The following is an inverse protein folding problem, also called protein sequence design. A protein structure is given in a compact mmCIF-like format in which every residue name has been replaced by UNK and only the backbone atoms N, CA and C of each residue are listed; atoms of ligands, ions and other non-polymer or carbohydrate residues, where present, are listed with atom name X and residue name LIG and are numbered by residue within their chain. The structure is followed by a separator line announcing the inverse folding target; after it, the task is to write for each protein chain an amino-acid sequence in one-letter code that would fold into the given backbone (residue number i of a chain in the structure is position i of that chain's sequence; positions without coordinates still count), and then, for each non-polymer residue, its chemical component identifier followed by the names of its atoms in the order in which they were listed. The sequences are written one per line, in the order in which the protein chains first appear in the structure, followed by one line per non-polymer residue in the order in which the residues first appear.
data_IF_447991417800
#
_entry.id   IF_447991417800
#
_cell.length_a   1.000
_cell.length_b   1.000
_cell.length_c   1.000
_cell.angle_alpha   90.00
_cell.angle_beta   90.00
_cell.angle_gamma   90.00
#
_symmetry.space_group_name_H-M   'P 1'
#
loop_
_entity.id
_entity.type
_entity.pdbx_description
1 polymer ?
#
# COMPACT_ATOMS: atom_id res chain seq x y z
N UNK A 1 -18.10 -8.12 27.94
CA UNK A 1 -16.23 -8.75 28.18
C UNK A 1 -16.04 -9.21 26.95
N UNK A 2 -16.43 -10.09 26.48
CA UNK A 2 -16.26 -10.80 25.33
C UNK A 2 -16.53 -9.93 24.21
N UNK A 3 -16.82 -9.40 23.90
CA UNK A 3 -17.44 -8.45 22.49
C UNK A 3 -16.07 -7.32 22.29
N UNK A 4 -15.46 -6.65 23.22
CA UNK A 4 -14.18 -6.17 23.08
C UNK A 4 -13.45 -6.43 23.26
N UNK A 5 -12.69 -7.94 23.25
CA UNK A 5 -11.81 -8.49 22.87
C UNK A 5 -12.11 -9.08 21.57
N UNK A 6 -13.16 -9.64 21.03
CA UNK A 6 -13.37 -10.00 19.72
C UNK A 6 -13.18 -8.77 18.68
N UNK A 7 -13.76 -7.77 19.16
CA UNK A 7 -13.55 -6.38 18.24
C UNK A 7 -11.97 -5.72 18.49
N UNK A 8 -11.14 -6.09 19.53
CA UNK A 8 -9.55 -5.91 19.58
C UNK A 8 -9.45 -6.57 18.42
N UNK A 9 -9.24 -8.44 18.17
CA UNK A 9 -8.90 -8.64 17.40
C UNK A 9 -8.92 -8.38 16.18
N UNK A 10 -10.39 -7.69 15.29
CA UNK A 10 -10.67 -7.37 13.94
C UNK A 10 -9.84 -5.96 14.07
N UNK A 11 -9.94 -5.10 15.43
CA UNK A 11 -8.89 -4.09 14.91
C UNK A 11 -7.82 -4.07 14.83
N UNK A 12 -7.05 -5.13 15.36
CA UNK A 12 -5.72 -5.71 15.45
C UNK A 12 -5.44 -6.58 13.61
N UNK A 13 -6.43 -6.64 13.17
CA UNK A 13 -6.20 -7.31 11.75
C UNK A 13 -6.55 -6.46 10.34
N UNK A 14 -7.57 -5.20 10.86
CA UNK A 14 -7.92 -4.26 9.85
C UNK A 14 -6.77 -3.61 9.81
N UNK A 15 -6.15 -3.24 10.88
CA UNK A 15 -4.83 -2.26 11.25
C UNK A 15 -3.51 -2.80 10.21
N UNK A 16 -3.68 -4.06 10.41
CA UNK A 16 -2.57 -4.62 9.60
C UNK A 16 -2.59 -5.12 8.22
N UNK A 17 -4.17 -5.41 7.77
CA UNK A 17 -4.49 -5.33 6.15
C UNK A 17 -4.19 -4.09 5.73
N UNK A 18 -4.53 -2.29 6.36
CA UNK A 18 -4.39 -1.28 6.37
C UNK A 18 -2.81 -1.19 5.49
N UNK A 19 -1.96 -1.37 6.34
CA UNK A 19 -0.38 -0.86 6.80
C UNK A 19 0.05 -2.02 4.81
N UNK A 20 -0.52 -2.98 4.79
CA UNK A 20 0.20 -3.71 3.27
C UNK A 20 -0.65 -2.57 1.61
N UNK A 21 -1.91 -2.62 2.12
CA UNK A 21 -2.53 -1.40 0.85
C UNK A 21 -1.98 -0.25 1.00
N UNK A 22 -1.66 0.39 1.85
CA UNK A 22 -0.85 1.77 2.02
C UNK A 22 0.54 1.35 1.59
N UNK A 23 1.34 0.24 1.75
CA UNK A 23 2.40 0.11 1.22
C UNK A 23 2.14 -0.24 -0.68
N UNK A 24 1.52 -0.98 -1.12
CA UNK A 24 1.28 -1.33 -2.68
C UNK A 24 0.78 0.24 -2.81
N UNK A 25 0.04 0.51 -2.20
CA UNK A 25 -0.73 2.03 -3.22
C UNK A 25 0.67 2.57 -3.23
N UNK A 26 1.38 3.24 -2.00
CA UNK A 26 2.71 4.22 -2.64
C UNK A 26 3.40 3.93 -3.34
N UNK A 27 3.86 2.12 -3.00
CA UNK A 27 4.73 1.98 -4.53
C UNK A 27 4.63 2.63 -5.93
N UNK A 28 3.35 1.65 -6.16
CA UNK A 28 2.53 2.44 -7.04
C UNK A 28 2.34 3.70 -7.84
N UNK A 29 1.90 4.32 -6.92
CA UNK A 29 1.96 5.54 -6.85
C UNK A 29 3.10 6.32 -6.99
N UNK A 30 4.16 6.13 -7.02
CA UNK A 30 5.50 6.46 -7.47
C UNK A 30 6.26 5.49 -9.06
N UNK A 31 5.82 4.48 -8.66
CA UNK A 31 5.95 4.17 -10.28
C UNK A 31 5.36 4.79 -11.23
N UNK A 32 3.67 5.47 -11.02
CA UNK A 32 3.41 5.72 -11.92
C UNK A 32 3.56 7.45 -12.38
N UNK A 33 3.71 8.03 -11.61
CA UNK A 33 4.17 9.51 -11.14
C UNK A 33 5.85 9.04 -11.85
N UNK A 34 6.72 8.56 -11.75
CA UNK A 34 7.98 8.47 -12.48
C UNK A 34 8.01 8.57 -13.61
N UNK A 35 7.14 7.36 -14.19
CA UNK A 35 6.70 7.12 -15.79
C UNK A 35 6.39 8.70 -16.17
N UNK A 36 4.95 9.01 -15.83
CA UNK A 36 4.49 10.58 -16.26
C UNK A 36 5.59 11.66 -16.37
N UNK A 37 6.15 11.52 -15.48
CA UNK A 37 6.87 12.59 -15.14
C UNK A 37 8.23 12.40 -16.38
N UNK A 38 9.02 11.81 -16.71
CA UNK A 38 9.55 11.04 -17.74
C UNK A 38 8.99 11.29 -19.38
N UNK A 39 7.99 10.98 -18.59
CA UNK A 39 7.22 11.07 -20.28
C UNK A 39 7.15 12.22 -20.81
N UNK A 40 6.89 13.44 -20.05
CA UNK A 40 6.44 14.64 -20.22
C UNK A 40 7.75 15.58 -20.23
N UNK A 41 8.99 15.36 -19.04
CA UNK A 41 10.30 15.94 -19.10
C UNK A 41 11.48 15.93 -19.74
N UNK A 42 10.99 14.76 -20.70
CA UNK A 42 12.13 14.51 -21.98
C UNK A 42 11.83 15.07 -23.07
N UNK A 43 10.77 15.28 -23.56
CA UNK A 43 10.41 16.01 -24.75
C UNK A 43 10.61 17.88 -24.71
N UNK A 44 10.07 17.93 -23.44
CA UNK A 44 10.10 19.57 -22.94
C UNK A 44 11.39 19.89 -23.01
N UNK A 45 12.64 19.16 -22.02
CA UNK A 45 14.12 19.16 -21.96
C UNK A 45 14.94 19.74 -23.51
N UNK A 46 14.28 18.48 -24.57
CA UNK A 46 14.82 18.38 -25.77
C UNK A 46 14.62 19.80 -26.73
N UNK A 47 13.13 20.01 -26.43
CA UNK A 47 12.38 21.07 -27.11
C UNK A 47 13.20 22.18 -26.77
N UNK A 48 13.30 22.56 -25.62
CA UNK A 48 13.81 23.87 -24.58
C UNK A 48 15.44 24.37 -25.00
N UNK A 49 16.28 23.44 -24.99
CA UNK A 49 17.49 23.33 -25.97
C UNK A 49 17.58 23.28 -27.15
N UNK A 50 16.87 22.92 -28.25
CA UNK A 50 16.84 22.62 -29.72
C UNK A 50 16.44 24.78 -29.78
N UNK A 51 15.73 24.88 -28.98
CA UNK A 51 15.03 26.43 -29.50
C UNK A 51 16.34 27.19 -28.65
N UNK A 52 16.92 27.13 -27.62
CA UNK A 52 17.99 28.01 -27.04
C UNK A 52 19.59 28.08 -27.55
N UNK A 53 19.64 27.17 -28.29
CA UNK A 53 21.08 26.88 -28.60
C UNK A 53 21.20 26.22 -30.11
N UNK A 54 20.09 26.24 -30.49
CA UNK A 54 20.05 26.35 -31.74
C UNK A 54 20.85 24.29 -32.62
N UNK A 55 20.06 23.77 -33.62
CA UNK A 55 20.44 23.02 -34.48
C UNK A 55 21.54 22.20 -34.71
N UNK A 56 22.45 23.61 -34.80
CA UNK A 56 24.14 23.16 -34.92
C UNK A 56 24.84 22.77 -34.18
N UNK A 57 24.52 22.78 -32.53
CA UNK A 57 25.21 22.44 -31.35
C UNK A 57 25.91 21.39 -31.52
N UNK A 58 27.35 21.22 -30.80
CA UNK A 58 28.02 19.85 -30.82
C UNK A 58 27.25 18.77 -30.18
N UNK A 59 26.19 19.69 -28.48
CA UNK A 59 25.99 18.91 -27.59
C UNK A 59 24.58 18.12 -28.50
N UNK A 60 23.48 19.01 -29.65
CA UNK A 60 22.65 18.21 -29.86
C UNK A 60 22.38 16.72 -30.39
N UNK A 61 23.44 16.18 -30.84
CA UNK A 61 23.51 14.56 -31.41
C UNK A 61 23.36 13.78 -29.78
N UNK A 62 24.44 14.23 -29.10
CA UNK A 62 24.85 13.58 -28.07
C UNK A 62 22.93 13.73 -26.98
N UNK A 63 22.35 14.25 -27.03
CA UNK A 63 20.91 15.20 -26.10
C UNK A 63 19.91 13.92 -27.26
N UNK A 64 20.27 14.07 -28.43
CA UNK A 64 19.09 13.22 -29.19
C UNK A 64 19.25 11.86 -28.98
N UNK A 65 20.55 11.18 -29.32
CA UNK A 65 20.67 9.73 -28.89
C UNK A 65 20.28 9.37 -27.32
N UNK A 66 20.42 10.45 -26.11
CA UNK A 66 20.03 9.90 -24.79
C UNK A 66 18.88 10.04 -24.69
N UNK A 67 18.13 11.33 -25.28
CA UNK A 67 16.85 11.36 -25.37
C UNK A 67 16.28 9.81 -26.01
N UNK A 68 16.77 9.32 -27.22
CA UNK A 68 16.37 8.33 -28.04
C UNK A 68 15.76 7.19 -27.15
N UNK A 69 17.34 6.94 -26.38
CA UNK A 69 17.28 5.77 -25.33
C UNK A 69 16.37 5.90 -24.44
N UNK A 70 15.88 7.38 -23.58
CA UNK A 70 15.15 6.89 -22.80
C UNK A 70 13.65 6.74 -22.88
N UNK A 71 13.66 7.76 -24.15
CA UNK A 71 11.90 7.34 -24.39
C UNK A 71 11.53 5.82 -25.43
N UNK A 72 12.45 5.32 -25.65
CA UNK A 72 12.35 3.41 -25.87
C UNK A 72 12.44 3.38 -24.60
N UNK A 73 12.86 3.35 -23.38
CA UNK A 73 12.56 2.56 -21.95
C UNK A 73 11.41 3.35 -21.47
N UNK A 74 10.72 4.32 -21.88
CA UNK A 74 9.91 5.02 -21.16
C UNK A 74 8.72 3.94 -21.96
N UNK A 75 8.53 4.27 -23.17
CA UNK A 75 7.28 3.57 -23.88
C UNK A 75 7.36 2.43 -23.49
N UNK A 76 8.31 1.64 -23.02
CA UNK A 76 8.53 0.16 -23.05
C UNK A 76 7.82 -0.15 -21.46
N UNK A 77 7.58 0.88 -20.91
CA UNK A 77 7.56 0.95 -18.75
C UNK A 77 6.13 1.06 -19.03
N UNK A 78 5.93 2.20 -19.59
CA UNK A 78 4.55 2.71 -20.09
C UNK A 78 3.66 1.69 -20.72
N UNK A 79 3.55 0.71 -21.96
CA UNK A 79 2.83 -0.49 -22.16
C UNK A 79 3.11 -1.60 -21.01
N UNK A 80 4.44 -1.58 -19.93
CA UNK A 80 3.88 -2.71 -19.10
C UNK A 80 3.03 -2.16 -18.06
N UNK A 81 3.37 -1.01 -17.91
CA UNK A 81 2.56 -0.24 -17.05
C UNK A 81 1.10 -0.73 -17.24
N UNK A 82 0.34 -0.62 -18.61
CA UNK A 82 -0.83 -0.75 -18.77
C UNK A 82 -0.97 -2.79 -18.92
N UNK A 83 -0.27 -3.28 -19.49
CA UNK A 83 -0.36 -4.86 -19.39
C UNK A 83 -0.60 -5.56 -17.70
N UNK A 84 0.09 -4.72 -17.30
CA UNK A 84 0.33 -5.16 -15.67
C UNK A 84 -0.70 -4.32 -14.81
N UNK A 85 -1.79 -3.61 -14.93
CA UNK A 85 -2.87 -2.93 -14.86
C UNK A 85 -2.50 -2.23 -13.51
N UNK A 86 -1.30 -1.42 -13.62
CA UNK A 86 -0.88 -0.48 -12.29
C UNK A 86 -1.71 0.26 -11.99
N UNK A 87 -2.64 0.83 -12.81
CA UNK A 87 -3.80 2.06 -12.22
C UNK A 87 -4.81 1.34 -11.75
N UNK A 88 -5.74 -0.04 -12.14
CA UNK A 88 -6.76 -0.38 -11.69
C UNK A 88 -6.24 -1.39 -9.92
N UNK A 89 -4.66 -1.71 -10.45
CA UNK A 89 -4.12 -2.44 -8.98
C UNK A 89 -4.00 -1.18 -7.84
N UNK A 90 -3.74 0.29 -8.32
CA UNK A 90 -3.41 0.85 -7.06
C UNK A 90 -4.82 1.63 -6.85
N UNK A 91 -5.75 2.15 -7.67
CA UNK A 91 -7.21 2.26 -7.42
C UNK A 91 -7.56 1.44 -6.79
N UNK A 92 -7.40 -0.10 -6.32
CA UNK A 92 -7.97 -1.14 -5.53
C UNK A 92 -7.30 -0.76 -4.08
N UNK A 93 -5.24 -0.85 -4.36
CA UNK A 93 -4.82 -0.48 -2.93
C UNK A 93 -5.44 0.54 -2.02
N UNK A 94 -5.89 1.42 -3.18
CA UNK A 94 -6.44 2.91 -2.33
C UNK A 94 -8.41 2.40 -1.49
N UNK A 95 -8.84 1.72 -2.19
CA UNK A 95 -10.06 1.53 -1.75
C UNK A 95 -9.67 0.57 -0.62
N UNK A 96 -9.28 -0.52 -0.57
CA UNK A 96 -8.97 -1.30 0.44
C UNK A 96 -8.03 -0.54 1.38
N UNK A 97 -7.16 0.41 1.26
CA UNK A 97 -6.62 0.82 2.54
C UNK A 97 -7.64 2.21 3.47
N UNK A 98 -8.67 2.45 2.61
CA UNK A 98 -9.71 3.15 2.84
C UNK A 98 -10.67 1.95 3.76
N UNK A 99 -11.30 1.69 3.13
CA UNK A 99 -12.09 0.53 3.77
C UNK A 99 -11.81 -0.37 4.93
N UNK A 100 -10.20 -0.97 5.30
CA UNK A 100 -9.84 -1.35 6.38
C UNK A 100 -9.52 -0.04 7.38
N UNK A 101 -9.14 1.31 7.32
CA UNK A 101 -9.18 2.11 8.04
C UNK A 101 -10.44 2.70 8.83
N UNK A 102 -11.42 2.25 7.49
CA UNK A 102 -12.76 2.44 8.15
C UNK A 102 -13.08 1.78 9.47
N UNK A 103 -12.96 0.09 9.22
CA UNK A 103 -13.13 -0.95 9.66
C UNK A 103 -12.29 -0.75 10.89
N UNK A 104 -11.08 -0.57 10.78
CA UNK A 104 -10.20 -0.39 12.09
C UNK A 104 -10.91 0.61 13.23
N UNK A 105 -11.55 1.72 12.61
CA UNK A 105 -12.33 2.96 13.37
C UNK A 105 -13.26 2.28 13.54
N UNK A 106 -14.17 1.54 13.33
CA UNK A 106 -15.36 0.90 13.65
C UNK A 106 -15.08 0.07 14.65
N UNK A 107 -13.86 -0.63 14.83
CA UNK A 107 -13.50 -2.06 15.78
C UNK A 107 -13.49 -1.24 17.06
N UNK A 108 -12.63 -0.13 16.88
CA UNK A 108 -12.32 1.01 17.79
C UNK A 108 -13.06 1.40 18.44
N UNK A 109 -13.91 2.29 17.56
CA UNK A 109 -15.23 2.62 18.36
C UNK A 109 -15.73 1.70 19.25
N UNK A 110 -16.40 0.63 19.16
CA UNK A 110 -16.64 -0.64 20.18
C UNK A 110 -15.99 -1.26 20.95
N UNK A 111 -14.77 -0.98 21.12
CA UNK A 111 -13.98 -1.33 22.25
C UNK A 111 -14.12 -0.52 23.03
N UNK A 112 -14.10 1.07 23.00
CA UNK A 112 -13.80 2.37 23.44
C UNK A 112 -15.57 2.82 23.97
N UNK A 113 -16.35 2.34 23.32
CA UNK A 113 -17.83 2.68 23.69
C UNK A 113 -18.01 2.01 25.08
N UNK A 114 -18.75 3.11 25.99
CA UNK A 114 -19.69 2.49 26.98
C UNK A 114 -20.97 2.26 27.24
N UNK A 115 -21.80 2.10 25.70
CA UNK A 115 -22.94 1.86 25.54
C UNK A 115 -23.35 0.16 25.77
N UNK A 116 -24.16 0.23 26.54
CA UNK A 116 -25.31 -1.01 26.53
C UNK A 116 -24.41 -2.45 25.89
N UNK A 117 -24.38 -3.26 25.94
CA UNK A 117 -23.46 -4.58 25.95
C UNK A 117 -24.92 -5.22 24.39
N UNK A 118 -25.45 -5.38 24.47
CA UNK A 118 -26.82 -5.52 23.71
C UNK A 118 -26.46 -4.72 22.37
N UNK A 119 -26.07 -3.20 22.41
CA UNK A 119 -26.12 -2.55 21.22
C UNK A 119 -24.68 -2.54 21.00
N UNK A 120 -23.72 -2.90 21.71
CA UNK A 120 -22.50 -2.71 21.11
C UNK A 120 -22.44 -4.83 20.33
N UNK A 121 -23.09 -5.28 20.42
CA UNK A 121 -23.59 -6.93 19.71
C UNK A 121 -23.78 -6.64 18.48
N UNK A 122 -25.00 -5.85 18.23
CA UNK A 122 -25.71 -5.28 16.99
C UNK A 122 -24.27 -4.50 15.84
N UNK A 123 -23.84 -3.40 16.85
CA UNK A 123 -22.83 -2.97 16.00
C UNK A 123 -21.97 -3.40 15.80
N UNK A 124 -21.47 -4.84 16.35
CA UNK A 124 -20.00 -5.67 16.24
C UNK A 124 -20.61 -6.42 15.01
N UNK A 125 -21.24 -6.93 14.88
CA UNK A 125 -22.81 -8.14 13.86
C UNK A 125 -22.46 -7.54 12.49
N UNK A 126 -22.92 -5.85 12.78
CA UNK A 126 -22.86 -5.30 11.50
C UNK A 126 -21.18 -5.10 11.09
N UNK A 127 -20.43 -4.59 11.56
CA UNK A 127 -19.30 -4.25 11.27
C UNK A 127 -18.74 -5.43 10.99
N UNK A 128 -18.80 -6.43 11.54
CA UNK A 128 -18.26 -7.83 11.27
C UNK A 128 -18.68 -8.40 9.74
N UNK A 129 -19.70 -8.09 9.57
CA UNK A 129 -20.59 -8.69 8.10
C UNK A 129 -19.55 -7.48 7.31
N UNK A 130 -19.29 -6.37 7.25
CA UNK A 130 -18.51 -5.41 6.25
C UNK A 130 -17.07 -5.63 6.52
N UNK A 131 -16.23 -6.39 7.50
CA UNK A 131 -15.12 -6.88 7.30
C UNK A 131 -15.11 -7.80 6.34
N UNK A 132 -15.69 -8.92 6.69
CA UNK A 132 -15.59 -10.30 6.09
C UNK A 132 -16.10 -10.16 4.46
N UNK A 133 -17.49 -9.66 4.31
CA UNK A 133 -17.36 -8.59 2.87
C UNK A 133 -15.60 -8.12 2.08
N UNK A 134 -15.43 -7.36 3.14
CA UNK A 134 -13.92 -7.05 2.32
C UNK A 134 -12.79 -7.98 2.07
N UNK A 135 -13.14 -8.82 3.42
CA UNK A 135 -11.80 -9.96 3.32
C UNK A 135 -11.69 -10.29 1.89
N UNK A 136 -13.42 -10.93 2.07
CA UNK A 136 -13.53 -11.81 0.66
C UNK A 136 -13.21 -11.39 -0.70
N UNK A 137 -13.37 -9.72 -0.95
CA UNK A 137 -12.56 -8.77 -1.89
C UNK A 137 -10.79 -9.40 -1.84
N UNK A 138 -10.14 -9.06 -0.70
CA UNK A 138 -9.13 -8.91 -0.49
C UNK A 138 -7.81 -10.35 -0.57
N UNK A 139 -9.22 -11.25 -0.62
CA UNK A 139 -8.08 -12.53 -0.78
C UNK A 139 -7.76 -12.71 -2.46
N UNK A 140 -8.47 -12.07 -3.20
CA UNK A 140 -8.61 -11.87 -4.35
C UNK A 140 -6.82 -11.56 -5.02
N UNK A 141 -6.41 -10.80 -4.29
CA UNK A 141 -5.76 -9.98 -4.63
C UNK A 141 -3.56 -10.29 -4.26
N UNK A 142 -3.67 -11.78 -3.78
CA UNK A 142 -2.50 -12.42 -3.59
C UNK A 142 -1.92 -12.12 -3.02
N UNK A 143 -2.55 -11.77 -1.48
CA UNK A 143 -1.33 -11.20 -0.21
C UNK A 143 -0.40 -12.32 0.05
N UNK A 144 0.86 -12.00 -0.33
CA UNK A 144 1.80 -12.52 -0.08
C UNK A 144 2.33 -12.90 1.41
N UNK A 145 3.12 -14.27 1.89
CA UNK A 145 3.48 -14.80 3.21
C UNK A 145 4.50 -13.67 3.60
N UNK A 146 5.43 -13.12 2.67
CA UNK A 146 6.13 -11.70 3.53
C UNK A 146 5.13 -10.28 3.30
N UNK A 147 3.84 -10.35 2.92
CA UNK A 147 3.14 -9.30 3.28
C UNK A 147 2.16 -9.23 4.79
N UNK A 148 1.99 -10.85 4.84
CA UNK A 148 1.15 -11.12 5.99
C UNK A 148 2.21 -10.61 7.44
N UNK A 149 3.40 -11.48 6.97
CA UNK A 149 4.57 -10.99 8.28
C UNK A 149 4.87 -9.70 8.30
N UNK A 150 4.70 -8.57 7.21
CA UNK A 150 4.62 -6.98 7.60
C UNK A 150 3.41 -6.80 7.87
N UNK A 151 2.80 -6.97 7.62
CA UNK A 151 1.01 -6.74 8.47
C UNK A 151 1.61 -6.99 10.25
N UNK A 152 1.19 -8.09 10.36
CA UNK A 152 1.69 -8.45 11.38
C UNK A 152 3.09 -7.95 12.48
N UNK A 153 4.01 -7.42 11.66
CA UNK A 153 5.07 -6.64 12.41
C UNK A 153 4.65 -4.88 12.81
N UNK A 154 4.04 -4.87 11.89
CA UNK A 154 3.26 -3.23 12.02
C UNK A 154 2.69 -3.02 13.05
N UNK A 155 1.13 -4.02 12.99
CA UNK A 155 0.24 -4.52 14.25
C UNK A 155 1.09 -4.38 14.95
N UNK A 156 1.72 -5.75 15.44
CA UNK A 156 2.38 -6.22 17.12
C UNK A 156 3.42 -4.80 17.05
N UNK A 157 3.97 -3.77 16.36
CA UNK A 157 4.31 -3.14 16.64
C UNK A 157 3.89 -1.51 17.32
N UNK A 158 2.42 -1.31 16.87
CA UNK A 158 1.28 -0.36 16.90
C UNK A 158 0.77 -0.76 18.24
N UNK A 159 0.17 -1.49 18.29
CA UNK A 159 -0.09 -1.89 19.30
C UNK A 159 0.76 -2.24 21.06
N UNK A 160 2.05 -2.63 20.25
CA UNK A 160 3.12 -3.10 21.65
C UNK A 160 2.66 -4.30 22.20
N UNK A 161 2.18 -5.18 21.18
CA UNK A 161 2.36 -6.46 21.55
C UNK A 161 3.07 -7.29 20.85
N UNK A 162 3.48 -8.96 22.38
CA UNK A 162 4.06 -9.82 22.28
C UNK A 162 3.96 -10.53 20.87
N UNK A 163 4.56 -10.53 19.83
CA UNK A 163 4.88 -11.80 18.87
C UNK A 163 4.85 -13.32 19.62
N UNK A 164 4.04 -13.69 19.13
CA UNK A 164 3.99 -15.51 19.64
C UNK A 164 4.64 -16.12 19.24
N UNK A 165 5.58 -16.25 18.37
CA UNK A 165 6.50 -16.78 17.65
C UNK A 165 7.98 -16.34 18.63
N UNK A 166 8.56 -15.31 18.58
CA UNK A 166 9.57 -14.64 19.22
C UNK A 166 9.49 -14.65 20.32
N UNK A 167 8.09 -14.37 21.14
CA UNK A 167 8.37 -13.51 22.67
C UNK A 167 8.71 -12.01 22.42
N UNK A 168 8.83 -11.43 21.75
CA UNK A 168 9.24 -10.10 22.03
C UNK A 168 8.40 -9.10 21.32
N UNK A 169 7.99 -7.69 21.86
CA UNK A 169 7.71 -6.91 20.96
C UNK A 169 8.44 -6.51 19.97
N UNK A 170 7.96 -6.00 18.99
CA UNK A 170 8.73 -5.27 17.67
C UNK A 170 9.21 -3.81 18.75
N UNK A 171 10.64 -3.68 18.21
CA UNK A 171 10.92 -2.39 18.76
C UNK A 171 11.67 -1.14 17.39
N UNK A 172 11.45 -1.86 16.19
CA UNK A 172 11.99 -0.81 15.45
C UNK A 172 11.09 -1.15 13.92
N UNK A 173 10.69 -0.47 12.88
CA UNK A 173 10.54 -0.78 11.36
C UNK A 173 10.71 -1.64 10.54
N UNK A 174 12.22 -1.97 10.87
CA UNK A 174 12.98 -3.18 10.17
C UNK A 174 12.97 -4.59 10.65
N UNK A 175 12.49 -5.45 9.19
CA UNK A 175 12.97 -6.31 9.17
C UNK A 175 13.40 -7.21 10.34
N UNK A 176 12.85 -8.30 10.73
CA UNK A 176 13.64 -9.22 12.09
C UNK A 176 13.94 -10.86 11.20
N UNK A 177 14.53 -11.29 12.24
CA UNK A 177 14.54 -12.83 11.33
C UNK A 177 13.23 -13.78 11.57
N UNK A 178 12.20 -13.43 12.59
CA UNK A 178 11.68 -14.06 13.08
C UNK A 178 10.63 -14.20 11.85
N UNK A 179 9.61 -15.92 11.81
CA UNK A 179 8.89 -16.34 10.46
C UNK A 179 7.42 -15.44 10.86
N UNK A 180 6.98 -14.90 11.31
CA UNK A 180 5.85 -14.75 11.56
C UNK A 180 5.52 -13.04 12.22
N UNK A 181 6.62 -12.80 12.29
CA UNK A 181 6.69 -11.37 12.44
C UNK A 181 8.11 -10.27 12.19
N UNK A 182 8.64 -10.28 11.42
CA UNK A 182 9.80 -10.09 10.94
C UNK A 182 10.55 -10.54 9.58
N UNK A 183 10.64 -11.17 9.00
CA UNK A 183 11.57 -11.78 7.85
C UNK A 183 10.42 -11.89 6.82
N UNK A 184 10.31 -10.22 6.35
CA UNK A 184 9.67 -9.78 5.50
C UNK A 184 10.33 -8.84 4.21
#
# INVERSE_FOLDING_TARGET
MEIKEKANNYEFWAFGTTRIFEKRANSLKLRRTLITFFGLVTPVIVGAIVLSFGYNSKILPVLLTTAGITGVFQLALSTWSIVARWDETYEYAVESLRSNTELYNQFKKIKESNQPIEVLEIHFEETRKLYEDREFRDLGQNITDKEKRFANHQTLLYFGQICHACQKVPSSYKPTKCNSCGNY
#
